data_IF_128825769745
#
_entry.id   IF_128825769745
#
_cell.length_a   1.000
_cell.length_b   1.000
_cell.length_c   1.000
_cell.angle_alpha   90.00
_cell.angle_beta   90.00
_cell.angle_gamma   90.00
#
_symmetry.space_group_name_H-M   'P 1'
#
loop_
_entity.id
_entity.type
_entity.pdbx_description
1 polymer ?
#
# COMPACT_ATOMS: atom_id res chain seq x y z
N UNK A 1 31.35 53.87 42.53
CA UNK A 1 31.75 52.33 42.55
C UNK A 1 31.34 51.81 41.41
N UNK A 2 32.30 50.58 41.18
CA UNK A 2 32.34 50.18 39.67
C UNK A 2 31.61 48.77 39.91
N UNK A 3 31.55 48.31 38.46
CA UNK A 3 30.97 47.23 37.98
C UNK A 3 31.28 45.82 38.06
N UNK A 4 30.22 45.09 37.99
CA UNK A 4 30.61 44.37 37.51
C UNK A 4 29.35 42.66 37.17
N UNK A 5 29.14 42.93 35.32
CA UNK A 5 28.74 42.04 34.69
C UNK A 5 29.18 40.45 35.08
N UNK A 6 27.90 39.39 34.95
CA UNK A 6 28.66 38.41 35.08
C UNK A 6 28.37 37.83 33.55
N UNK A 7 29.33 37.74 32.69
CA UNK A 7 29.10 36.91 31.37
C UNK A 7 29.66 35.34 31.61
N UNK A 8 28.39 34.90 30.88
CA UNK A 8 28.23 33.10 30.43
C UNK A 8 29.51 32.78 29.57
N UNK A 9 29.69 31.89 29.75
CA UNK A 9 31.66 31.48 29.26
C UNK A 9 30.61 31.19 27.92
N UNK A 10 31.42 31.84 26.57
CA UNK A 10 30.65 31.37 25.05
C UNK A 10 31.92 30.12 24.97
N UNK A 11 31.60 28.99 25.46
CA UNK A 11 32.71 27.61 25.44
C UNK A 11 32.52 27.34 23.59
N UNK A 12 33.34 28.17 22.98
CA UNK A 12 33.80 27.91 21.40
C UNK A 12 34.40 26.18 21.41
N UNK A 13 34.20 25.39 21.40
CA UNK A 13 35.27 24.08 21.41
C UNK A 13 34.58 23.17 20.19
N UNK A 14 35.83 23.98 19.29
CA UNK A 14 35.87 23.41 18.10
C UNK A 14 36.95 22.26 18.27
N UNK A 15 36.24 20.63 18.42
CA UNK A 15 36.96 19.76 18.16
C UNK A 15 37.50 19.48 17.06
N UNK A 16 39.02 19.22 17.37
CA UNK A 16 40.15 18.95 15.80
C UNK A 16 39.62 17.73 15.55
N UNK A 17 40.06 17.73 13.81
CA UNK A 17 39.35 16.44 12.78
C UNK A 17 40.06 15.00 13.39
N UNK A 18 40.83 15.24 14.14
CA UNK A 18 41.78 14.23 14.91
C UNK A 18 41.00 13.50 15.99
N UNK A 19 40.55 14.54 16.62
CA UNK A 19 39.72 14.06 17.91
C UNK A 19 38.47 13.52 17.53
N UNK A 20 37.48 13.84 16.57
CA UNK A 20 36.48 13.40 15.48
C UNK A 20 36.54 11.94 15.57
N UNK A 21 38.00 11.41 14.74
CA UNK A 21 38.33 10.45 14.09
C UNK A 21 38.84 9.26 15.19
N UNK A 22 39.06 9.83 16.22
CA UNK A 22 39.58 9.02 17.90
C UNK A 22 38.04 8.07 17.94
N UNK A 23 36.86 8.70 18.19
CA UNK A 23 35.47 8.84 18.61
C UNK A 23 34.84 7.58 17.27
N UNK A 24 35.79 7.25 16.22
CA UNK A 24 35.41 6.38 14.90
C UNK A 24 36.05 5.17 15.27
N UNK A 25 35.53 4.33 16.76
CA UNK A 25 35.75 3.18 16.56
C UNK A 25 34.63 2.33 16.77
N UNK A 26 33.77 1.63 15.91
CA UNK A 26 32.47 0.81 15.67
C UNK A 26 31.11 1.57 15.90
N UNK A 27 30.29 1.59 14.69
CA UNK A 27 29.06 1.11 14.10
C UNK A 27 28.15 1.09 15.31
N UNK A 28 27.85 1.63 15.97
CA UNK A 28 26.67 2.18 17.03
C UNK A 28 26.61 3.62 17.14
N UNK A 29 27.39 4.80 16.90
CA UNK A 29 27.42 5.83 16.76
C UNK A 29 26.35 6.80 15.74
N UNK A 30 25.78 6.47 15.27
CA UNK A 30 24.84 7.24 13.64
C UNK A 30 24.05 8.04 14.70
N UNK A 31 23.12 7.13 15.57
CA UNK A 31 21.62 7.52 16.21
C UNK A 31 22.12 8.41 17.24
N UNK A 32 23.43 8.30 17.87
CA UNK A 32 23.79 8.86 19.10
C UNK A 32 24.64 10.05 18.42
N UNK A 33 24.61 10.45 17.70
CA UNK A 33 25.35 11.59 17.25
C UNK A 33 24.60 12.87 16.63
N UNK A 34 23.47 12.22 16.27
CA UNK A 34 22.14 13.01 15.65
C UNK A 34 21.43 13.09 16.61
N UNK A 35 20.90 12.48 18.10
CA UNK A 35 20.27 12.88 19.10
C UNK A 35 21.17 14.15 19.66
N UNK A 36 22.55 13.72 19.61
CA UNK A 36 23.51 14.82 20.65
C UNK A 36 23.26 16.01 19.82
N UNK A 37 23.47 16.30 18.36
CA UNK A 37 23.63 17.56 17.44
C UNK A 37 22.45 18.02 17.11
N UNK A 38 21.07 17.41 17.82
CA UNK A 38 19.39 17.96 17.77
C UNK A 38 19.64 18.72 18.92
N UNK A 39 20.18 18.60 20.31
CA UNK A 39 20.16 19.02 21.44
C UNK A 39 20.48 20.16 21.42
N UNK A 40 21.80 20.34 20.50
CA UNK A 40 22.89 21.58 20.98
C UNK A 40 22.66 22.91 19.92
N UNK A 41 21.81 22.30 19.25
CA UNK A 41 21.12 23.02 17.68
C UNK A 41 22.61 23.44 16.74
N UNK A 42 23.20 22.33 16.66
CA UNK A 42 24.16 22.08 15.75
C UNK A 42 23.16 22.05 14.68
N UNK A 43 22.94 22.71 13.13
CA UNK A 43 23.01 22.20 12.17
C UNK A 43 24.13 21.92 11.45
N UNK A 44 23.76 20.36 11.87
CA UNK A 44 25.00 19.51 10.63
C UNK A 44 24.64 20.15 9.12
N UNK A 45 25.98 20.61 8.70
CA UNK A 45 26.22 21.21 7.16
C UNK A 45 26.48 19.66 6.54
N UNK A 46 25.40 19.15 6.05
CA UNK A 46 25.54 17.60 5.06
C UNK A 46 26.32 18.61 4.14
N UNK A 47 28.02 18.35 4.38
CA UNK A 47 29.16 18.07 3.52
C UNK A 47 28.46 16.98 2.71
N UNK A 48 27.80 16.98 1.46
CA UNK A 48 27.16 16.36 0.45
C UNK A 48 28.22 15.37 0.60
N UNK A 49 27.42 13.88 0.76
CA UNK A 49 28.49 12.79 -0.09
C UNK A 49 27.99 13.25 -1.18
N UNK A 50 29.11 12.48 -1.83
CA UNK A 50 29.16 12.64 -3.35
C UNK A 50 27.77 12.12 -4.14
N UNK A 51 27.06 12.92 -4.59
CA UNK A 51 25.73 12.26 -5.24
C UNK A 51 26.48 10.81 -6.35
N UNK A 52 25.52 9.36 -5.74
CA UNK A 52 26.19 8.37 -6.56
C UNK A 52 25.71 8.42 -7.96
N UNK A 53 26.08 8.10 -9.34
CA UNK A 53 25.63 8.19 -10.48
C UNK A 53 24.71 7.06 -10.63
N UNK A 54 22.94 6.78 -10.98
CA UNK A 54 22.46 6.43 -11.74
C UNK A 54 23.12 5.72 -13.25
N UNK A 55 22.31 4.30 -12.97
CA UNK A 55 22.70 3.40 -14.00
C UNK A 55 21.85 3.31 -14.79
N UNK A 56 20.98 3.00 -15.79
CA UNK A 56 19.72 2.63 -16.44
C UNK A 56 19.56 0.99 -16.56
N UNK A 57 19.63 1.30 -15.06
CA UNK A 57 19.21 -0.48 -14.88
C UNK A 57 18.49 -0.83 -13.76
N UNK A 58 17.38 -1.68 -13.67
CA UNK A 58 16.46 -2.12 -13.52
C UNK A 58 16.58 -3.37 -12.69
N UNK A 59 15.76 -3.45 -11.29
CA UNK A 59 15.05 -4.58 -10.57
C UNK A 59 14.08 -4.33 -10.49
N UNK A 60 13.41 -5.58 -10.67
CA UNK A 60 12.03 -6.11 -10.00
C UNK A 60 11.56 -7.11 -8.72
N UNK A 61 11.16 -6.00 -7.53
CA UNK A 61 10.87 -6.83 -6.96
C UNK A 61 9.35 -6.76 -6.43
N UNK A 62 9.22 -8.17 -6.80
CA UNK A 62 7.82 -9.13 -6.45
C UNK A 62 7.28 -10.02 -6.55
N UNK A 63 5.95 -10.72 -6.56
CA UNK A 63 5.75 -11.88 -6.57
C UNK A 63 5.68 -12.83 -7.63
N UNK A 64 7.41 -13.63 -7.55
CA UNK A 64 7.25 -14.22 -9.23
C UNK A 64 7.21 -15.90 -8.55
N UNK A 65 7.18 -16.07 -7.26
CA UNK A 65 7.53 -17.73 -6.85
C UNK A 65 6.25 -18.08 -5.97
N UNK A 66 4.75 -17.42 -6.18
CA UNK A 66 4.14 -17.33 -4.72
C UNK A 66 3.28 -18.97 -4.59
N UNK A 67 3.74 -20.11 -5.36
CA UNK A 67 3.39 -21.77 -5.31
C UNK A 67 4.55 -22.23 -4.59
N UNK A 68 5.95 -21.52 -4.24
CA UNK A 68 6.92 -22.01 -3.20
C UNK A 68 6.75 -21.78 -2.06
N UNK A 69 5.73 -20.55 -1.84
CA UNK A 69 5.61 -19.44 -0.20
C UNK A 69 4.92 -20.72 0.11
N UNK A 70 3.70 -21.36 -1.13
CA UNK A 70 2.35 -21.83 -0.17
C UNK A 70 2.67 -23.36 0.40
N UNK A 71 4.46 -23.75 -0.78
CA UNK A 71 4.46 -25.33 -0.16
C UNK A 71 5.44 -25.11 1.53
N UNK A 72 5.93 -23.61 1.28
CA UNK A 72 7.04 -23.85 1.88
C UNK A 72 5.89 -23.15 3.34
N UNK A 73 4.94 -22.67 3.60
CA UNK A 73 3.87 -22.64 4.53
C UNK A 73 2.83 -23.85 4.78
N UNK A 74 2.65 -24.74 3.78
CA UNK A 74 1.81 -25.77 4.44
C UNK A 74 2.68 -26.50 5.19
N UNK A 75 4.25 -27.07 5.20
CA UNK A 75 5.27 -27.75 5.55
C UNK A 75 5.40 -27.17 7.25
N UNK A 76 5.29 -25.23 7.10
CA UNK A 76 5.70 -24.80 8.35
C UNK A 76 4.54 -25.11 9.38
N UNK A 77 3.10 -24.41 9.27
CA UNK A 77 2.15 -24.73 9.60
C UNK A 77 1.16 -25.86 9.58
N UNK A 78 1.51 -27.01 9.40
CA UNK A 78 0.69 -27.81 8.90
C UNK A 78 1.31 -29.55 9.50
N UNK A 79 0.60 -30.34 10.04
CA UNK A 79 1.32 -31.38 10.12
C UNK A 79 1.27 -32.58 8.70
N UNK A 80 2.58 -33.14 9.22
CA UNK A 80 3.04 -33.84 7.36
C UNK A 80 1.86 -34.96 7.41
N UNK A 81 0.78 -35.30 7.91
CA UNK A 81 -0.24 -36.09 7.04
C UNK A 81 -1.50 -35.15 6.96
N UNK A 82 -1.66 -33.95 7.05
CA UNK A 82 -2.44 -33.17 6.46
C UNK A 82 -2.41 -33.21 5.25
N UNK A 83 -4.03 -33.24 4.82
CA UNK A 83 -4.73 -33.64 3.49
C UNK A 83 -5.36 -32.51 2.76
N UNK A 84 -4.94 -31.50 1.77
CA UNK A 84 -5.17 -30.20 1.56
C UNK A 84 -6.66 -31.01 0.69
N UNK A 85 -6.46 -31.75 -0.42
CA UNK A 85 -7.82 -32.61 -1.28
C UNK A 85 -8.78 -32.86 0.10
N UNK A 86 -8.83 -33.41 0.93
CA UNK A 86 -9.90 -33.63 2.03
C UNK A 86 -10.41 -32.32 2.44
N UNK A 87 -9.52 -31.66 3.07
CA UNK A 87 -9.60 -30.14 3.53
C UNK A 87 -10.64 -29.33 2.49
N UNK A 88 -10.47 -29.43 0.85
CA UNK A 88 -11.10 -28.43 0.17
C UNK A 88 -12.45 -29.10 0.22
N UNK A 89 -12.27 -30.63 -0.14
CA UNK A 89 -13.78 -31.62 -0.16
C UNK A 89 -15.07 -31.08 1.20
N UNK A 90 -14.30 -31.30 2.16
CA UNK A 90 -14.93 -30.97 3.51
C UNK A 90 -15.41 -29.31 3.64
N UNK A 91 -14.50 -29.10 2.94
CA UNK A 91 -14.90 -27.16 2.73
C UNK A 91 -16.45 -27.07 1.67
N UNK A 92 -16.50 -27.90 1.15
CA UNK A 92 -17.46 -27.78 -0.37
C UNK A 92 -16.78 -26.99 -1.31
N UNK A 93 -15.45 -27.12 -1.70
CA UNK A 93 -14.59 -26.74 -2.50
C UNK A 93 -14.49 -27.68 -3.59
N UNK A 94 -14.90 -27.90 -5.11
CA UNK A 94 -14.81 -28.59 -5.62
C UNK A 94 -13.30 -28.43 -6.83
N UNK A 95 -13.40 -26.91 -6.50
CA UNK A 95 -12.17 -26.07 -7.74
C UNK A 95 -11.00 -25.45 -6.75
N UNK A 96 -10.22 -25.59 -5.63
CA UNK A 96 -9.24 -24.21 -5.16
C UNK A 96 -8.35 -23.67 -6.12
N UNK A 97 -8.35 -23.67 -7.46
CA UNK A 97 -7.63 -23.10 -8.25
C UNK A 97 -8.62 -22.01 -8.78
N UNK A 98 -9.75 -21.68 -8.56
CA UNK A 98 -10.25 -20.42 -9.10
C UNK A 98 -10.59 -19.44 -7.61
N UNK A 99 -10.89 -18.25 -7.67
CA UNK A 99 -11.32 -17.76 -6.53
C UNK A 99 -12.87 -17.72 -5.96
N UNK A 100 -13.76 -18.20 -7.57
CA UNK A 100 -15.22 -18.56 -7.21
C UNK A 100 -15.07 -19.84 -6.51
N UNK A 101 -13.83 -20.68 -6.89
CA UNK A 101 -13.75 -21.93 -6.03
C UNK A 101 -13.94 -21.76 -4.36
N UNK A 102 -12.61 -21.01 -4.48
CA UNK A 102 -12.37 -20.79 -2.93
C UNK A 102 -13.68 -20.33 -1.94
N UNK A 103 -14.46 -19.05 -2.84
CA UNK A 103 -15.58 -18.40 -2.41
C UNK A 103 -16.70 -19.14 -1.91
N UNK A 104 -16.40 -20.79 -2.44
CA UNK A 104 -17.70 -21.50 -1.74
C UNK A 104 -17.29 -22.40 -0.78
N UNK A 105 -15.93 -22.32 -0.11
CA UNK A 105 -15.44 -22.68 1.40
C UNK A 105 -16.08 -22.04 2.33
N UNK A 106 -16.76 -23.43 3.08
CA UNK A 106 -16.91 -23.15 5.16
C UNK A 106 -16.20 -23.84 5.79
N UNK A 107 -15.31 -23.41 6.17
CA UNK A 107 -14.15 -23.79 7.26
C UNK A 107 -14.95 -24.11 8.16
N UNK A 108 -14.78 -25.69 8.65
CA UNK A 108 -14.53 -25.95 10.57
C UNK A 108 -14.08 -25.79 11.18
N UNK A 109 -12.75 -25.68 10.86
CA UNK A 109 -11.77 -25.61 12.07
C UNK A 109 -10.67 -24.58 11.38
N UNK A 110 -9.67 -23.92 12.55
CA UNK A 110 -8.92 -22.96 12.11
C UNK A 110 -7.66 -23.64 11.40
N UNK A 111 -7.31 -25.17 11.15
CA UNK A 111 -6.58 -25.37 10.11
C UNK A 111 -7.33 -25.19 8.33
N UNK A 112 -8.20 -25.34 8.57
CA UNK A 112 -9.28 -25.01 7.02
C UNK A 112 -9.60 -23.91 6.36
N UNK A 113 -9.26 -22.66 8.11
CA UNK A 113 -9.38 -21.48 7.78
C UNK A 113 -7.92 -20.89 7.07
N UNK A 114 -6.94 -21.41 7.64
CA UNK A 114 -5.46 -20.73 7.34
C UNK A 114 -5.12 -21.56 6.20
N UNK A 115 -5.56 -22.38 5.58
CA UNK A 115 -5.57 -23.45 4.11
C UNK A 115 -6.42 -22.05 3.55
N UNK A 116 -7.58 -21.62 3.60
CA UNK A 116 -8.17 -21.08 2.61
C UNK A 116 -7.36 -19.36 2.83
N UNK A 117 -7.28 -19.05 3.80
CA UNK A 117 -6.47 -17.32 3.74
C UNK A 117 -5.53 -17.71 2.75
N UNK A 118 -4.28 -19.09 2.71
CA UNK A 118 -2.81 -18.54 2.39
C UNK A 118 -3.46 -18.75 0.45
N UNK A 119 -4.64 -19.48 0.40
CA UNK A 119 -5.20 -19.98 -1.16
C UNK A 119 -5.78 -18.36 -1.73
N UNK A 120 -6.50 -18.12 -0.54
CA UNK A 120 -6.53 -16.94 -0.98
C UNK A 120 -5.78 -15.46 -1.16
N UNK A 121 -4.45 -15.32 -0.92
CA UNK A 121 -3.77 -14.90 -0.56
C UNK A 121 -2.41 -15.20 -1.89
N UNK A 122 -2.50 -16.21 -2.35
CA UNK A 122 -2.15 -16.82 -3.40
C UNK A 122 -2.41 -16.54 -4.56
N UNK A 123 -4.12 -16.53 -4.84
CA UNK A 123 -4.69 -16.36 -5.80
C UNK A 123 -4.53 -14.68 -6.33
N UNK A 124 -4.10 -13.80 -5.10
CA UNK A 124 -4.69 -12.67 -5.29
C UNK A 124 -3.04 -12.20 -5.94
N UNK A 125 -2.06 -12.88 -6.15
CA UNK A 125 -0.49 -12.61 -6.22
C UNK A 125 0.01 -13.59 -7.15
N UNK A 126 -0.84 -14.21 -7.76
CA UNK A 126 0.02 -15.83 -8.67
C UNK A 126 0.57 -15.05 -10.01
N UNK A 127 -0.15 -14.08 -10.43
CA UNK A 127 0.20 -13.81 -11.87
C UNK A 127 1.32 -12.19 -11.44
N UNK A 128 1.29 -11.68 -10.27
CA UNK A 128 1.54 -9.96 -10.12
C UNK A 128 2.74 -9.88 -10.34
N UNK A 129 3.79 -10.10 -10.12
CA UNK A 129 4.92 -10.03 -10.44
C UNK A 129 4.91 -10.09 -12.25
N UNK A 130 4.43 -11.25 -12.73
CA UNK A 130 4.57 -11.59 -14.53
C UNK A 130 4.08 -9.90 -14.69
N UNK A 131 2.46 -9.79 -14.58
CA UNK A 131 1.81 -8.77 -14.78
C UNK A 131 2.77 -7.15 -14.71
N UNK A 132 3.23 -6.66 -13.28
CA UNK A 132 4.04 -5.61 -13.34
C UNK A 132 5.41 -5.86 -14.61
N UNK A 133 5.81 -6.82 -14.92
CA UNK A 133 6.71 -6.84 -15.94
C UNK A 133 6.23 -6.71 -17.36
N UNK A 134 5.28 -7.42 -17.69
CA UNK A 134 3.91 -6.99 -18.64
C UNK A 134 3.95 -5.74 -18.92
N UNK A 135 3.34 -4.88 -17.85
CA UNK A 135 3.36 -2.92 -18.06
C UNK A 135 4.70 -2.87 -18.08
N UNK A 136 6.17 -3.05 -17.72
CA UNK A 136 7.03 -2.09 -18.19
C UNK A 136 7.79 -2.27 -18.91
N UNK A 137 7.40 -3.65 -19.81
CA UNK A 137 7.52 -4.17 -21.22
C UNK A 137 6.56 -3.15 -22.15
N UNK A 138 5.42 -3.13 -22.21
CA UNK A 138 4.20 -2.21 -22.58
C UNK A 138 4.83 -0.69 -23.33
N UNK A 139 5.22 -0.45 -21.57
CA UNK A 139 5.61 0.99 -21.92
C UNK A 139 7.03 1.65 -22.47
N UNK A 140 8.07 0.49 -22.55
CA UNK A 140 9.00 0.00 -23.01
C UNK A 140 9.16 0.11 -24.15
N UNK A 141 7.89 -0.65 -25.24
CA UNK A 141 7.57 -0.56 -26.36
C UNK A 141 6.72 0.59 -26.77
N UNK A 142 6.38 1.33 -25.95
CA UNK A 142 5.64 3.07 -26.22
C UNK A 142 6.77 3.79 -26.49
N UNK A 143 7.57 3.85 -25.76
CA UNK A 143 8.86 4.81 -25.93
C UNK A 143 9.98 4.35 -26.64
N UNK A 144 10.33 3.30 -27.35
CA UNK A 144 10.70 3.27 -28.50
C UNK A 144 11.15 1.39 -28.89
N UNK A 145 9.86 1.92 -29.60
CA UNK A 145 9.35 0.58 -30.86
C UNK A 145 10.45 0.22 -31.89
N UNK A 146 11.66 0.75 -31.89
CA UNK A 146 12.64 0.68 -32.77
C UNK A 146 13.83 -0.82 -31.94
N UNK A 147 14.24 -0.38 -30.61
CA UNK A 147 15.28 -0.99 -30.19
C UNK A 147 14.67 -2.41 -28.97
N UNK A 148 15.52 -3.19 -29.40
CA UNK A 148 15.19 -4.09 -27.91
C UNK A 148 14.75 -3.93 -26.77
N UNK A 149 13.06 -4.71 -26.25
CA UNK A 149 12.95 -4.21 -25.00
C UNK A 149 14.19 -4.82 -24.04
N UNK A 150 14.85 -3.97 -23.20
CA UNK A 150 15.80 -4.39 -21.90
C UNK A 150 14.82 -5.12 -21.43
N UNK A 151 15.12 -6.42 -21.10
CA UNK A 151 14.34 -6.96 -19.56
C UNK A 151 14.92 -6.72 -18.59
N UNK A 152 13.82 -5.90 -17.56
CA UNK A 152 14.51 -5.97 -16.29
C UNK A 152 14.78 -7.62 -15.92
N UNK A 153 15.48 -6.85 -14.69
CA UNK A 153 16.21 -8.29 -13.50
C UNK A 153 15.33 -8.63 -12.57
N UNK A 154 14.67 -9.65 -11.83
CA UNK A 154 13.66 -9.90 -11.31
C UNK A 154 14.09 -10.46 -10.43
N UNK A 155 13.75 -10.35 -8.13
CA UNK A 155 13.64 -11.37 -7.56
C UNK A 155 12.52 -11.34 -7.04
N UNK A 156 12.33 -12.89 -6.42
CA UNK A 156 11.16 -12.80 -5.95
C UNK A 156 11.06 -12.34 -4.25
N UNK A 157 10.20 -11.98 -3.84
CA UNK A 157 9.88 -11.27 -2.67
C UNK A 157 8.89 -12.37 -1.94
N UNK A 158 8.77 -13.47 -2.33
CA UNK A 158 7.56 -14.13 -1.62
C UNK A 158 8.36 -14.60 0.00
N UNK A 159 9.47 -15.29 0.21
CA UNK A 159 10.04 -15.33 1.21
C UNK A 159 10.17 -14.29 1.91
N UNK A 160 9.37 -13.17 1.97
CA UNK A 160 9.55 -12.02 2.92
C UNK A 160 8.20 -12.06 3.32
N UNK A 161 7.15 -13.35 2.80
CA UNK A 161 5.66 -13.16 3.51
C UNK A 161 5.80 -13.90 4.96
N UNK A 162 5.38 -13.28 5.98
CA UNK A 162 5.30 -13.98 7.11
C UNK A 162 3.60 -14.00 7.64
N UNK A 163 2.95 -15.24 7.54
CA UNK A 163 1.62 -15.19 7.64
C UNK A 163 1.11 -14.75 9.40
N UNK A 164 0.50 -14.17 10.11
CA UNK A 164 0.18 -14.10 11.51
C UNK A 164 -0.67 -14.49 11.85
N UNK A 165 -1.19 -14.15 13.14
CA UNK A 165 -1.93 -14.89 13.90
C UNK A 165 -3.72 -14.91 12.99
N UNK A 166 -4.22 -15.67 13.41
CA UNK A 166 -5.62 -15.70 13.05
C UNK A 166 -6.33 -14.83 14.06
N UNK A 167 -7.06 -14.21 13.58
CA UNK A 167 -7.98 -13.42 14.28
C UNK A 167 -9.53 -13.52 13.68
N UNK A 168 -10.76 -13.24 14.39
CA UNK A 168 -12.12 -13.41 13.60
C UNK A 168 -12.68 -11.78 14.36
N UNK A 169 -13.48 -11.65 14.05
CA UNK A 169 -14.82 -10.09 13.94
C UNK A 169 -15.80 -10.77 14.50
N UNK A 170 -15.91 -9.61 15.58
CA UNK A 170 -17.79 -9.75 16.13
C UNK A 170 -18.62 -10.59 15.77
N UNK A 171 -19.12 -10.88 14.51
CA UNK A 171 -19.94 -11.64 13.66
C UNK A 171 -18.92 -13.44 12.78
N UNK A 172 -17.75 -13.91 13.50
CA UNK A 172 -17.01 -14.72 13.04
C UNK A 172 -15.84 -14.69 11.55
N UNK A 173 -16.15 -13.94 11.56
CA UNK A 173 -15.30 -13.45 9.63
C UNK A 173 -13.63 -13.62 10.44
N UNK A 174 -13.05 -14.85 9.76
CA UNK A 174 -11.97 -14.73 9.78
C UNK A 174 -10.49 -13.88 9.11
N UNK A 175 -9.85 -12.96 9.69
CA UNK A 175 -9.22 -12.42 9.46
C UNK A 175 -7.60 -12.77 9.75
N UNK A 176 -6.51 -12.97 8.47
CA UNK A 176 -5.37 -13.54 8.97
C UNK A 176 -4.26 -12.45 8.66
N UNK A 177 -3.90 -11.70 9.47
CA UNK A 177 -2.38 -10.93 9.45
C UNK A 177 -1.43 -11.02 8.71
N UNK A 178 -0.89 -10.66 7.60
CA UNK A 178 0.62 -10.72 7.03
C UNK A 178 1.05 -9.69 6.87
N UNK A 179 2.44 -9.78 7.02
CA UNK A 179 3.59 -9.10 7.71
C UNK A 179 4.58 -9.59 5.99
N UNK A 180 5.30 -8.19 5.33
CA UNK A 180 6.20 -8.32 5.06
C UNK A 180 7.44 -7.53 5.38
N UNK A 181 8.58 -8.93 6.03
CA UNK A 181 9.61 -8.79 6.04
C UNK A 181 10.73 -7.98 5.53
N UNK A 182 10.98 -6.53 6.01
CA UNK A 182 11.54 -5.47 5.33
C UNK A 182 12.96 -6.08 5.54
N UNK A 183 13.63 -6.92 6.64
CA UNK A 183 14.84 -7.25 6.43
C UNK A 183 15.11 -8.16 5.45
N UNK A 184 14.26 -9.58 4.91
CA UNK A 184 14.44 -9.60 3.35
C UNK A 184 14.69 -8.93 2.52
N UNK A 185 13.54 -7.96 2.00
CA UNK A 185 13.43 -6.66 1.41
C UNK A 185 14.45 -6.12 1.04
N UNK A 186 15.10 -5.69 2.08
CA UNK A 186 16.56 -4.54 2.59
C UNK A 186 17.51 -5.59 1.85
N UNK A 187 17.72 -6.80 2.29
CA UNK A 187 18.58 -7.80 2.03
C UNK A 187 18.42 -8.05 0.14
N UNK A 188 17.55 -8.41 -0.52
CA UNK A 188 17.56 -8.60 -2.04
C UNK A 188 17.86 -7.23 -2.61
N UNK A 189 17.69 -6.08 -2.20
CA UNK A 189 18.17 -5.00 -2.05
C UNK A 189 19.44 -4.49 -2.76
N UNK A 190 20.12 -4.61 -0.91
CA UNK A 190 21.48 -4.60 -0.87
C UNK A 190 22.27 -5.81 -1.85
N UNK A 191 21.76 -6.80 -2.01
CA UNK A 191 22.36 -7.78 -3.43
C UNK A 191 22.28 -7.38 -4.91
N UNK A 192 21.45 -6.23 -5.05
CA UNK A 192 21.42 -6.01 -6.47
C UNK A 192 22.03 -4.84 -6.84
N UNK A 193 22.99 -5.52 -8.05
CA UNK A 193 23.66 -4.04 -8.86
C UNK A 193 22.90 -2.53 -9.57
N UNK A 194 21.54 -3.04 -9.74
CA UNK A 194 20.91 -2.50 -10.39
C UNK A 194 20.49 -1.08 -9.36
N UNK A 195 20.66 -0.28 -10.19
CA UNK A 195 20.37 1.79 -9.82
C UNK A 195 18.70 1.95 -9.54
N UNK A 196 17.69 1.17 -10.66
CA UNK A 196 16.66 1.74 -9.89
C UNK A 196 16.01 0.74 -9.80
N UNK A 197 15.11 0.17 -8.41
CA UNK A 197 14.57 -0.57 -8.19
C UNK A 197 13.07 -0.59 -7.99
N UNK A 198 11.70 -1.32 -8.49
CA UNK A 198 10.69 -0.98 -8.87
C UNK A 198 9.81 -1.81 -7.15
N UNK A 199 9.39 -1.27 -6.72
CA UNK A 199 8.69 -2.37 -5.78
C UNK A 199 6.93 -1.72 -5.86
N UNK A 200 6.03 -3.41 -6.60
CA UNK A 200 4.98 -2.76 -6.45
C UNK A 200 4.05 -3.51 -5.90
N UNK A 201 4.30 -3.30 -4.55
CA UNK A 201 3.74 -4.05 -3.38
C UNK A 201 3.85 -3.06 -2.45
N UNK A 202 3.10 -2.86 -1.36
CA UNK A 202 3.40 -2.17 0.52
C UNK A 202 4.71 -2.71 0.92
N UNK A 203 5.01 -2.32 1.89
CA UNK A 203 6.07 -3.20 2.77
C UNK A 203 4.97 -2.79 4.29
N UNK A 204 5.59 -4.33 5.39
CA UNK A 204 5.06 -4.22 6.66
C UNK A 204 3.72 -5.36 6.45
N UNK A 205 3.04 -4.27 7.36
CA UNK A 205 1.47 -5.05 8.24
C UNK A 205 0.22 -4.71 7.19
N UNK A 206 -0.84 -5.85 6.61
CA UNK A 206 -1.37 -5.60 5.82
C UNK A 206 -2.45 -7.09 6.47
N UNK A 207 -4.09 -7.04 6.04
CA UNK A 207 -4.78 -7.96 6.53
C UNK A 207 -5.43 -8.29 5.64
N UNK A 208 -5.93 -9.83 5.49
CA UNK A 208 -6.88 -10.23 4.54
C UNK A 208 -8.21 -10.95 5.44
N UNK A 209 -9.67 -10.16 5.37
CA UNK A 209 -10.46 -10.45 6.02
C UNK A 209 -11.71 -11.97 4.99
N UNK A 210 -11.83 -12.83 4.93
CA UNK A 210 -13.35 -13.75 4.40
C UNK A 210 -14.54 -13.22 5.19
N UNK A 211 -15.02 -12.88 3.86
CA UNK A 211 -16.70 -12.58 4.29
C UNK A 211 -17.80 -13.83 4.33
N UNK A 212 -17.38 -14.52 5.68
CA UNK A 212 -18.31 -15.79 5.71
C UNK A 212 -19.69 -15.44 6.11
N UNK A 213 -19.93 -14.83 7.13
CA UNK A 213 -21.28 -14.18 7.78
C UNK A 213 -21.44 -12.70 7.71
N UNK A 214 -22.60 -12.43 7.84
CA UNK A 214 -23.32 -11.14 7.58
C UNK A 214 -24.53 -10.91 8.60
N UNK A 215 -24.68 -9.38 9.11
CA UNK A 215 -25.34 -9.21 10.00
C UNK A 215 -26.41 -8.60 9.73
N UNK A 216 -27.84 -9.67 9.67
CA UNK A 216 -29.10 -8.81 8.90
C UNK A 216 -30.22 -8.51 10.19
N UNK A 217 -30.91 -7.95 9.91
CA UNK A 217 -32.14 -7.52 10.39
C UNK A 217 -32.94 -9.25 10.37
N UNK A 218 -32.99 -9.23 11.94
CA UNK A 218 -34.07 -10.30 12.13
C UNK A 218 -35.38 -10.22 11.15
N UNK A 219 -36.07 -8.70 11.59
CA UNK A 219 -37.23 -8.48 11.19
C UNK A 219 -36.66 -7.36 10.44
N UNK A 220 -36.63 -7.21 8.52
CA UNK A 220 -36.11 -6.64 7.80
C UNK A 220 -36.83 -5.68 7.07
N UNK A 221 -38.60 -6.05 7.35
CA UNK A 221 -39.88 -5.14 7.26
C UNK A 221 -40.34 -4.22 8.27
N UNK A 222 -40.02 -4.54 9.36
CA UNK A 222 -39.97 -3.59 11.02
C UNK A 222 -38.88 -2.41 10.50
N UNK A 223 -37.47 -3.02 10.40
CA UNK A 223 -36.20 -1.93 10.60
C UNK A 223 -36.00 -1.21 9.89
N UNK A 224 -36.72 -1.41 8.44
CA UNK A 224 -36.61 -0.13 7.43
C UNK A 224 -37.88 1.05 7.48
N UNK A 225 -38.93 0.76 8.54
CA UNK A 225 -39.74 1.99 8.92
C UNK A 225 -40.35 2.28 9.74
N UNK A 226 -39.72 1.43 10.64
CA UNK A 226 -40.52 1.33 11.79
C UNK A 226 -41.50 1.29 12.49
N UNK A 227 -42.35 1.34 13.74
CA UNK A 227 -43.28 2.14 13.90
C UNK A 227 -43.48 3.65 14.20
N UNK A 228 -44.54 3.88 14.29
CA UNK A 228 -45.14 5.70 14.12
C UNK A 228 -45.58 5.58 15.17
N UNK A 229 -45.66 6.98 16.04
CA UNK A 229 -46.20 7.61 16.91
C UNK A 229 -46.53 8.98 16.56
N UNK A 230 -47.90 8.95 16.76
CA UNK A 230 -48.85 10.57 15.93
C UNK A 230 -49.59 11.00 17.20
N UNK A 231 -49.52 12.26 17.55
CA UNK A 231 -50.12 12.95 18.77
C UNK A 231 -50.84 13.95 18.02
N UNK A 232 -52.15 14.06 18.49
CA UNK A 232 -53.23 14.80 17.71
C UNK A 232 -53.96 15.77 18.69
N UNK A 233 -54.19 16.62 19.35
CA UNK A 233 -55.21 17.64 20.38
C UNK A 233 -54.69 16.60 21.38
N UNK A 234 -53.89 16.46 21.97
CA UNK A 234 -53.30 15.52 23.06
C UNK A 234 -53.65 14.43 23.80
N UNK A 235 -54.21 13.64 22.28
CA UNK A 235 -54.46 12.21 22.38
C UNK A 235 -53.50 11.47 21.54
N UNK A 236 -52.69 10.58 21.48
CA UNK A 236 -51.55 9.73 21.01
C UNK A 236 -52.36 8.09 20.61
N UNK A 237 -51.73 8.07 19.39
CA UNK A 237 -52.14 6.89 18.41
C UNK A 237 -50.59 6.42 18.59
N UNK A 238 -50.51 5.09 18.18
CA UNK A 238 -49.18 3.92 17.78
C UNK A 238 -49.39 3.58 16.67
N UNK A 239 -49.08 3.46 15.90
CA UNK A 239 -49.38 2.55 14.22
C UNK A 239 -48.01 1.72 14.27
N UNK A 240 -48.11 0.32 13.35
CA UNK A 240 -46.88 -0.56 13.55
C UNK A 240 -46.36 -0.43 11.64
N UNK A 241 -45.34 -0.61 11.46
CA UNK A 241 -44.73 -0.43 10.09
C UNK A 241 -45.31 -0.77 8.70
N UNK A 242 -46.74 -1.25 9.19
CA UNK A 242 -47.70 -1.35 8.08
C UNK A 242 -49.06 -0.13 7.98
N UNK A 243 -48.80 0.38 9.17
CA UNK A 243 -49.92 1.82 9.02
C UNK A 243 -50.88 1.46 9.80
N UNK A 244 -50.77 0.18 10.19
CA UNK A 244 -53.02 -0.44 11.63
C UNK A 244 -52.16 0.35 12.96
N UNK A 245 -53.39 0.62 13.42
CA UNK A 245 -52.52 1.24 14.65
C UNK A 245 -52.33 0.02 16.05
N UNK A 246 -51.76 0.34 16.64
CA UNK A 246 -51.56 -0.54 17.46
C UNK A 246 -51.52 -0.02 19.36
N UNK A 247 -51.24 -1.02 20.52
CA UNK A 247 -51.28 -0.16 21.54
C UNK A 247 -49.41 0.31 21.80
N UNK A 248 -49.63 1.06 23.04
CA UNK A 248 -48.34 1.73 23.08
C UNK A 248 -47.47 0.15 23.72
N UNK A 249 -48.21 -0.96 24.34
CA UNK A 249 -47.01 -2.03 24.67
C UNK A 249 -46.28 -2.76 22.94
N UNK A 250 -47.22 -2.98 22.36
CA UNK A 250 -47.18 -2.92 20.82
C UNK A 250 -45.68 -2.42 20.33
N UNK A 251 -46.29 -1.50 20.32
CA UNK A 251 -45.12 -0.05 19.57
C UNK A 251 -43.87 -0.15 20.23
N UNK A 252 -44.12 -0.33 21.52
CA UNK A 252 -42.28 -0.68 22.15
C UNK A 252 -41.83 -2.09 22.36
N UNK A 253 -42.69 -2.98 22.05
CA UNK A 253 -42.13 -4.21 21.31
C UNK A 253 -41.26 -4.25 19.91
N UNK A 254 -41.69 -3.65 19.49
CA UNK A 254 -41.59 -3.28 17.47
C UNK A 254 -40.47 -2.49 17.51
N UNK A 255 -40.27 -1.32 18.65
CA UNK A 255 -39.28 -0.38 18.50
C UNK A 255 -37.78 -1.30 18.95
N UNK A 256 -38.21 -2.35 20.01
CA UNK A 256 -37.33 -3.22 20.53
C UNK A 256 -37.08 -4.20 19.51
N UNK A 257 -37.53 -4.63 19.06
CA UNK A 257 -37.08 -5.71 17.93
C UNK A 257 -36.49 -5.20 16.58
N UNK A 258 -36.92 -4.08 16.00
CA UNK A 258 -36.68 -3.59 15.17
C UNK A 258 -34.92 -3.40 14.67
N UNK A 259 -34.56 -3.14 15.82
CA UNK A 259 -32.59 -3.43 15.72
C UNK A 259 -31.77 -4.49 16.34
N UNK A 260 -33.18 -5.40 16.63
CA UNK A 260 -32.75 -6.96 16.88
C UNK A 260 -32.09 -7.64 15.45
N UNK A 261 -30.55 -8.22 15.44
CA UNK A 261 -30.00 -8.39 14.53
C UNK A 261 -29.78 -10.14 14.58
N UNK A 262 -29.57 -11.04 13.71
CA UNK A 262 -29.06 -12.13 13.58
C UNK A 262 -27.72 -12.25 12.36
N UNK A 263 -27.00 -12.86 12.97
CA UNK A 263 -25.80 -13.81 12.02
C UNK A 263 -25.80 -14.71 11.00
N UNK A 264 -25.71 -14.16 10.03
CA UNK A 264 -26.18 -15.48 8.71
C UNK A 264 -25.03 -15.59 7.85
N UNK A 265 -24.84 -17.13 7.61
CA UNK A 265 -24.19 -17.46 6.43
C UNK A 265 -24.33 -17.09 5.21
N UNK A 266 -23.34 -16.56 4.80
CA UNK A 266 -23.37 -15.80 3.12
C UNK A 266 -23.49 -16.73 2.09
N UNK A 267 -24.61 -16.41 0.85
CA UNK A 267 -24.34 -17.31 -0.08
C UNK A 267 -22.74 -17.55 -0.90
N UNK A 268 -22.34 -18.07 -1.33
CA UNK A 268 -20.98 -18.25 -1.74
C UNK A 268 -21.07 -17.36 -3.38
N UNK A 269 -22.08 -16.88 -3.75
CA UNK A 269 -21.97 -15.52 -4.77
C UNK A 269 -22.06 -14.13 -3.42
N UNK A 270 -22.22 -13.87 -2.40
CA UNK A 270 -22.08 -12.72 -1.61
C UNK A 270 -21.19 -12.72 -0.74
N UNK A 271 -19.95 -13.65 -0.88
CA UNK A 271 -18.95 -13.71 0.11
C UNK A 271 -18.01 -12.65 -0.91
N UNK A 272 -16.83 -12.35 -0.28
CA UNK A 272 -15.96 -11.47 -0.56
C UNK A 272 -14.42 -11.74 0.12
N UNK A 273 -13.67 -11.30 -0.05
CA UNK A 273 -12.09 -11.09 0.38
C UNK A 273 -11.95 -9.91 0.47
N UNK A 274 -11.95 -8.86 1.57
CA UNK A 274 -11.55 -7.59 2.02
C UNK A 274 -10.59 -7.63 2.53
N UNK A 275 -9.30 -7.56 1.49
CA UNK A 275 -7.76 -6.37 1.80
C UNK A 275 -7.27 -5.18 2.31
N UNK A 276 -7.17 -5.03 3.25
CA UNK A 276 -6.84 -3.62 4.18
C UNK A 276 -5.17 -3.75 3.74
N UNK A 277 -5.17 -2.92 3.02
CA UNK A 277 -4.03 -1.93 2.05
C UNK A 277 -2.83 -1.73 3.64
N UNK A 278 -1.59 -1.64 3.30
CA UNK A 278 -0.61 -1.66 4.07
C UNK A 278 -0.91 -0.34 4.20
N UNK A 279 -0.96 0.98 3.62
CA UNK A 279 -0.66 2.53 3.92
C UNK A 279 -2.37 2.87 3.90
N UNK A 280 -3.24 1.89 4.48
CA UNK A 280 -4.33 2.25 4.98
C UNK A 280 -4.85 2.14 6.33
N UNK A 281 -4.95 3.29 7.17
CA UNK A 281 -5.42 3.68 8.12
C UNK A 281 -4.27 3.64 9.55
N UNK A 282 -4.28 3.07 10.55
CA UNK A 282 -3.47 3.10 11.94
C UNK A 282 -2.06 2.71 11.44
N UNK A 283 -1.50 1.37 10.69
CA UNK A 283 -0.64 1.19 10.31
C UNK A 283 0.44 1.90 9.81
N UNK A 284 0.05 3.10 9.03
CA UNK A 284 0.61 3.45 7.60
C UNK A 284 1.82 4.34 7.88
N UNK A 285 2.05 4.60 8.89
CA UNK A 285 3.60 5.29 9.36
C UNK A 285 4.39 4.54 9.52
N UNK A 286 3.98 3.47 10.44
CA UNK A 286 4.62 2.10 10.89
C UNK A 286 5.77 1.19 9.40
N UNK A 287 4.55 1.06 8.16
CA UNK A 287 4.68 0.41 6.90
C UNK A 287 5.38 1.48 6.13
N UNK A 288 5.32 2.72 6.10
CA UNK A 288 5.92 3.79 5.59
C UNK A 288 7.29 3.86 5.98
N UNK A 289 7.35 3.95 7.47
CA UNK A 289 8.65 4.29 8.04
C UNK A 289 9.52 2.56 7.30
N UNK A 290 8.83 1.08 7.10
CA UNK A 290 9.91 0.09 6.97
C UNK A 290 10.49 0.32 5.70
N UNK A 291 9.62 0.89 4.94
CA UNK A 291 10.02 1.77 3.68
C UNK A 291 11.15 2.55 3.40
N UNK A 292 10.98 3.93 4.21
CA UNK A 292 11.83 4.97 4.20
C UNK A 292 13.34 4.12 4.52
N UNK A 293 13.51 3.60 5.76
CA UNK A 293 14.40 2.74 6.17
C UNK A 293 15.21 1.68 5.07
N UNK A 294 14.51 1.27 4.27
CA UNK A 294 15.48 0.36 3.21
C UNK A 294 15.44 1.41 2.34
N UNK A 295 15.05 2.30 1.61
CA UNK A 295 15.72 3.26 1.04
C UNK A 295 16.64 4.35 1.33
N UNK A 296 16.81 4.58 2.23
CA UNK A 296 18.35 5.52 3.52
C UNK A 296 19.12 4.17 3.81
N UNK A 297 19.22 3.32 3.82
CA UNK A 297 20.25 2.30 3.67
C UNK A 297 20.57 2.23 2.69
N UNK A 298 20.25 2.50 1.55
CA UNK A 298 20.45 2.25 0.17
C UNK A 298 20.92 3.37 -0.86
N UNK A 299 21.88 4.57 -0.63
CA UNK A 299 21.52 5.99 -0.96
C UNK A 299 21.78 6.04 -2.41
N UNK A 300 22.25 4.76 -2.91
CA UNK A 300 23.24 4.55 -4.41
C UNK A 300 21.92 4.53 -4.88
N UNK A 301 20.19 3.58 -4.64
CA UNK A 301 19.47 3.48 -5.56
C UNK A 301 18.48 4.49 -5.53
N UNK A 302 17.93 4.25 -6.49
CA UNK A 302 16.31 5.11 -6.97
C UNK A 302 15.17 4.05 -6.68
N UNK A 303 14.57 4.22 -5.44
CA UNK A 303 13.46 3.57 -5.03
C UNK A 303 12.09 4.05 -6.13
N UNK A 304 10.98 3.15 -6.75
CA UNK A 304 9.84 3.63 -7.52
C UNK A 304 8.83 2.59 -6.85
N UNK A 305 7.97 2.91 -5.37
CA UNK A 305 7.48 2.24 -5.00
C UNK A 305 5.70 2.58 -5.22
N UNK A 306 5.24 1.84 -4.89
CA UNK A 306 3.13 1.46 -4.78
C UNK A 306 2.94 2.43 -3.56
N UNK A 307 1.71 3.32 -3.88
CA UNK A 307 1.34 3.97 -2.89
C UNK A 307 -0.21 3.53 -2.32
N UNK A 308 -0.16 1.86 -2.69
CA UNK A 308 -1.60 1.47 -1.84
C UNK A 308 -2.66 1.60 -2.91
N UNK A 309 -3.49 1.11 -2.91
CA UNK A 309 -4.90 0.85 -3.92
C UNK A 309 -5.92 0.90 -2.33
N UNK A 310 -7.57 1.58 -3.23
CA UNK A 310 -8.57 1.50 -2.08
C UNK A 310 -9.10 0.32 -1.64
N UNK A 311 -9.45 0.47 -0.28
CA UNK A 311 -10.06 -1.04 0.12
C UNK A 311 -11.58 -0.73 0.86
N UNK A 312 -12.63 -1.58 0.24
CA UNK A 312 -14.41 -0.90 0.36
C UNK A 312 -14.42 -1.96 1.52
N UNK A 313 -14.17 -0.83 2.84
CA UNK A 313 -14.34 -1.51 4.13
C UNK A 313 -15.08 -0.47 5.00
N UNK A 314 -16.88 -0.94 4.96
CA UNK A 314 -17.38 0.48 5.74
C UNK A 314 -17.90 1.47 4.38
N UNK A 315 -16.95 1.51 3.22
CA UNK A 315 -17.08 2.80 2.24
C UNK A 315 -15.96 2.32 1.74
N UNK A 316 -15.34 3.41 0.72
CA UNK A 316 -14.22 3.30 0.04
C UNK A 316 -13.18 4.15 1.05
N UNK A 317 -12.55 3.22 1.23
CA UNK A 317 -10.83 3.57 2.10
C UNK A 317 -10.01 4.07 0.84
N UNK A 318 -9.64 5.28 1.11
CA UNK A 318 -8.25 5.48 -0.05
C UNK A 318 -7.34 5.83 1.01
N UNK A 319 -6.05 4.77 0.56
CA UNK A 319 -4.84 4.82 1.41
C UNK A 319 -4.06 6.31 1.16
N UNK A 320 -4.03 6.90 2.90
CA UNK A 320 -3.35 8.18 2.46
C UNK A 320 -2.01 8.64 3.40
N UNK A 321 -1.02 8.75 2.64
CA UNK A 321 0.42 8.66 3.46
C UNK A 321 0.29 10.30 3.69
N UNK A 322 -0.14 11.28 3.32
CA UNK A 322 -0.04 12.79 3.91
C UNK A 322 0.74 12.69 5.61
N UNK A 323 -0.10 12.90 6.45
CA UNK A 323 0.40 13.07 8.09
C UNK A 323 1.95 12.00 7.75
N UNK A 324 1.82 10.88 7.51
CA UNK A 324 2.91 9.78 7.91
C UNK A 324 4.05 10.21 7.30
N UNK A 325 3.91 10.71 6.01
CA UNK A 325 4.87 11.33 5.35
C UNK A 325 5.84 12.81 6.04
N UNK A 326 4.45 13.45 6.19
CA UNK A 326 5.18 14.94 6.73
C UNK A 326 5.62 14.74 7.93
N UNK A 327 5.47 13.86 8.84
CA UNK A 327 5.81 12.95 9.89
C UNK A 327 7.46 12.71 9.82
N UNK A 328 7.53 11.64 8.80
CA UNK A 328 9.15 11.23 8.37
C UNK A 328 9.69 12.22 7.64
N UNK A 329 9.16 13.53 6.85
CA UNK A 329 9.88 14.37 7.02
C UNK A 329 10.29 15.68 7.99
N UNK A 330 9.77 15.79 9.07
CA UNK A 330 9.86 16.81 10.29
C UNK A 330 10.90 15.74 10.88
N UNK A 331 11.01 14.63 10.92
CA UNK A 331 11.72 13.65 11.69
C UNK A 331 13.28 13.34 10.52
N UNK A 332 13.19 14.27 9.80
CA UNK A 332 14.27 13.89 8.13
C UNK A 332 14.42 12.33 7.97
N UNK A 333 13.72 11.47 8.41
CA UNK A 333 14.01 10.75 7.85
C UNK A 333 12.99 9.79 6.32
N UNK A 334 12.40 11.14 5.28
CA UNK A 334 12.12 11.20 4.52
C UNK A 334 13.48 10.98 2.98
N UNK A 335 13.53 10.03 2.64
CA UNK A 335 14.45 10.09 1.83
C UNK A 335 14.61 10.40 0.19
N UNK A 336 15.45 11.39 -0.19
CA UNK A 336 14.97 11.75 -1.45
C UNK A 336 15.42 10.90 -2.94
N UNK A 337 15.77 9.91 -2.41
CA UNK A 337 15.73 8.75 -3.65
C UNK A 337 14.59 7.37 -3.53
N UNK A 338 13.47 7.90 -3.06
CA UNK A 338 11.86 7.50 -3.09
C UNK A 338 10.91 7.68 -3.49
N UNK A 339 10.34 7.07 -4.70
CA UNK A 339 9.03 8.09 -5.67
C UNK A 339 8.23 7.24 -5.02
N UNK A 340 6.89 7.78 -4.37
CA UNK A 340 5.84 6.81 -4.30
C UNK A 340 4.50 7.28 -5.29
N UNK A 341 4.18 6.18 -6.11
CA UNK A 341 3.67 5.99 -7.21
C UNK A 341 1.71 6.34 -7.01
N UNK A 342 1.13 6.38 -7.37
CA UNK A 342 -0.24 6.39 -7.15
C UNK A 342 -1.14 5.65 -8.60
N UNK A 343 -2.22 6.00 -8.50
CA UNK A 343 -2.95 6.57 -9.62
C UNK A 343 -4.26 7.41 -9.41
N UNK A 344 -4.95 7.64 -10.71
CA UNK A 344 -5.83 8.57 -10.73
C UNK A 344 -7.06 7.29 -11.40
N UNK A 345 -8.12 6.83 -10.44
CA UNK A 345 -9.19 6.15 -10.29
C UNK A 345 -10.27 7.21 -11.11
N UNK A 346 -10.95 6.30 -12.18
CA UNK A 346 -12.37 7.18 -12.05
C UNK A 346 -13.52 5.93 -12.01
N UNK A 347 -14.17 5.95 -11.41
CA UNK A 347 -15.40 5.51 -11.26
C UNK A 347 -17.21 6.57 -10.50
N UNK A 348 -17.73 6.22 -11.40
CA UNK A 348 -19.24 6.37 -11.39
C UNK A 348 -19.16 8.09 -11.17
N UNK A 349 -18.50 8.67 -12.21
CA UNK A 349 -18.79 10.23 -12.06
C UNK A 349 -16.96 10.87 -11.16
N UNK A 350 -16.79 10.16 -9.96
CA UNK A 350 -15.93 10.55 -9.27
C UNK A 350 -14.44 10.18 -9.90
N UNK A 351 -13.32 11.48 -10.22
CA UNK A 351 -12.48 11.50 -10.98
C UNK A 351 -11.02 12.00 -10.31
N UNK A 352 -10.45 11.35 -9.45
CA UNK A 352 -8.98 11.71 -8.29
C UNK A 352 -8.21 10.34 -7.76
N UNK A 353 -7.56 10.74 -6.83
CA UNK A 353 -6.46 9.76 -6.52
C UNK A 353 -6.97 8.81 -5.82
N UNK A 354 -6.29 7.68 -6.03
CA UNK A 354 -6.53 6.67 -5.57
C UNK A 354 -5.61 5.94 -4.10
N UNK A 355 -5.09 7.50 -4.05
CA UNK A 355 -3.80 7.23 -2.91
C UNK A 355 -3.23 8.22 -2.85
N UNK A 356 -3.51 9.10 -1.56
CA UNK A 356 -3.28 10.30 -1.54
C UNK A 356 -1.36 10.33 -0.62
N UNK A 357 -0.93 11.89 -1.01
CA UNK A 357 0.09 11.95 -0.93
C UNK A 357 1.43 10.91 -1.69
N UNK A 358 1.12 10.56 -2.35
CA UNK A 358 2.21 9.94 -3.65
C UNK A 358 2.94 11.22 -4.43
N UNK A 359 3.94 10.72 -5.09
CA UNK A 359 4.88 12.07 -5.62
C UNK A 359 4.07 11.76 -7.23
N UNK A 360 3.66 10.57 -8.01
CA UNK A 360 3.06 10.98 -9.02
C UNK A 360 2.05 9.81 -9.43
N UNK A 361 1.13 10.48 -9.87
CA UNK A 361 0.60 9.17 -10.26
C UNK A 361 0.12 9.07 -11.89
N UNK A 362 -0.59 7.74 -12.22
CA UNK A 362 -0.75 7.28 -13.73
C UNK A 362 -1.81 7.33 -14.29
N UNK A 363 -2.87 7.79 -14.85
CA UNK A 363 -4.33 7.71 -15.12
C UNK A 363 -4.51 6.22 -15.55
N UNK A 364 -5.71 5.50 -14.30
CA UNK A 364 -6.46 4.57 -14.66
C UNK A 364 -6.99 4.14 -15.94
N UNK A 365 -7.19 5.46 -16.83
CA UNK A 365 -7.43 5.03 -18.39
C UNK A 365 -6.02 4.76 -19.62
N UNK A 366 -4.89 5.51 -19.20
CA UNK A 366 -3.72 5.00 -19.07
C UNK A 366 -3.36 3.12 -19.20
N UNK A 367 -3.34 2.83 -18.26
CA UNK A 367 -3.27 1.66 -17.76
C UNK A 367 -4.16 0.41 -18.62
N UNK A 368 -5.28 0.87 -18.60
CA UNK A 368 -6.21 0.54 -19.05
C UNK A 368 -5.92 0.02 -21.02
N UNK A 369 -5.66 1.38 -21.38
CA UNK A 369 -4.61 1.48 -22.71
C UNK A 369 -4.05 0.39 -22.85
N UNK A 370 -2.89 0.26 -22.08
CA UNK A 370 -1.84 -0.91 -21.79
C UNK A 370 -2.91 -2.05 -21.25
N UNK A 371 -3.95 -2.18 -21.36
CA UNK A 371 -4.72 -3.63 -20.87
C UNK A 371 -4.44 -4.19 -19.27
N UNK A 372 -4.42 -3.14 -18.73
CA UNK A 372 -4.35 -3.39 -16.95
C UNK A 372 -5.15 -2.48 -16.70
N UNK A 373 -5.88 -3.24 -15.03
CA UNK A 373 -6.74 -2.24 -14.91
C UNK A 373 -6.21 -1.24 -13.72
N UNK A 374 -7.35 -0.03 -13.09
CA UNK A 374 -6.42 0.56 -12.73
C UNK A 374 -5.81 -0.03 -10.97
N UNK A 375 -4.00 0.64 -11.01
CA UNK A 375 -4.04 0.14 -9.71
C UNK A 375 -2.54 0.52 -9.35
N UNK A 376 -2.35 1.21 -8.12
CA UNK A 376 -0.83 1.69 -8.26
C UNK A 376 0.04 0.59 -8.29
N UNK A 377 -0.09 -0.58 -8.17
CA UNK A 377 1.12 -1.86 -8.56
C UNK A 377 1.54 -1.92 -9.73
N UNK A 378 0.54 -1.31 -10.78
CA UNK A 378 0.29 -1.22 -11.92
C UNK A 378 0.76 0.65 -12.52
N UNK A 379 0.52 1.56 -11.84
CA UNK A 379 1.19 2.51 -12.21
C UNK A 379 3.25 2.67 -11.81
N UNK A 380 3.08 1.68 -10.65
CA UNK A 380 4.56 1.57 -10.19
C UNK A 380 5.52 1.45 -11.67
N UNK A 381 5.24 0.31 -12.02
CA UNK A 381 5.96 0.29 -13.42
C UNK A 381 6.19 0.78 -14.39
N UNK A 382 4.98 1.65 -14.99
CA UNK A 382 5.15 2.80 -15.91
C UNK A 382 6.54 3.98 -15.29
N UNK A 383 6.19 4.34 -14.22
CA UNK A 383 6.83 5.57 -13.83
C UNK A 383 7.87 4.77 -13.22
N UNK A 384 8.70 3.50 -13.32
CA UNK A 384 10.10 2.99 -13.32
C UNK A 384 10.34 2.99 -14.65
N UNK A 385 10.15 2.35 -15.77
CA UNK A 385 10.03 2.54 -17.01
C UNK A 385 10.41 3.88 -17.68
N UNK A 386 9.87 4.72 -17.42
CA UNK A 386 9.78 6.21 -17.47
C UNK A 386 11.39 7.18 -16.85
N UNK A 387 11.51 6.17 -15.48
CA UNK A 387 12.86 6.79 -14.77
C UNK A 387 13.92 6.49 -15.17
N UNK A 388 13.94 5.19 -15.61
CA UNK A 388 14.90 4.47 -16.47
C UNK A 388 15.03 4.89 -17.35
N UNK A 389 14.18 5.80 -18.37
CA UNK A 389 14.30 6.19 -19.57
C UNK A 389 14.98 7.81 -19.29
N UNK A 390 14.57 8.65 -17.82
CA UNK A 390 15.20 9.32 -18.04
C UNK A 390 16.56 9.87 -17.49
N UNK A 391 17.33 8.05 -17.04
CA UNK A 391 19.00 8.20 -16.42
C UNK A 391 19.38 7.77 -17.85
N UNK A 392 18.78 7.00 -18.28
CA UNK A 392 19.84 6.72 -20.13
C UNK A 392 19.66 7.88 -20.57
N UNK A 393 18.96 9.09 -20.14
CA UNK A 393 19.26 9.96 -21.32
C UNK A 393 20.00 11.41 -20.44
N UNK A 394 20.66 10.97 -19.45
CA UNK A 394 21.77 11.68 -18.91
C UNK A 394 21.00 12.59 -17.54
N UNK A 395 20.32 11.99 -16.93
CA UNK A 395 19.93 12.45 -15.83
C UNK A 395 19.89 11.16 -14.58
N UNK A 396 21.22 11.79 -14.02
CA UNK A 396 22.38 11.04 -13.60
C UNK A 396 21.97 10.93 -11.68
N UNK A 397 21.93 11.73 -11.26
CA UNK A 397 21.55 12.10 -10.39
C UNK A 397 19.43 11.80 -9.38
N UNK A 398 19.66 11.14 -8.42
CA UNK A 398 18.21 11.22 -7.91
C UNK A 398 17.28 12.60 -8.19
N UNK A 399 18.44 13.50 -8.03
CA UNK A 399 17.44 14.94 -7.95
C UNK A 399 17.20 15.00 -9.73
N UNK A 400 17.89 14.72 -10.20
CA UNK A 400 17.86 14.97 -12.44
C UNK A 400 17.09 14.35 -12.51
N UNK A 401 16.73 12.78 -12.10
CA UNK A 401 15.68 11.57 -12.47
C UNK A 401 14.53 12.41 -12.31
N UNK A 402 14.14 12.83 -10.79
CA UNK A 402 12.70 13.30 -10.26
C UNK A 402 12.30 14.55 -11.08
N UNK A 403 13.54 15.79 -11.23
CA UNK A 403 12.95 16.92 -12.12
C UNK A 403 12.75 16.64 -13.50
N UNK A 404 13.68 15.55 -14.07
CA UNK A 404 12.92 15.00 -15.37
C UNK A 404 11.50 14.09 -15.39
N UNK A 405 11.45 13.21 -14.41
CA UNK A 405 10.42 12.81 -14.09
C UNK A 405 9.11 13.97 -14.04
N UNK A 406 9.14 14.79 -13.51
CA UNK A 406 8.11 15.72 -12.70
C UNK A 406 8.12 16.85 -14.04
N UNK A 407 9.14 17.11 -15.05
CA UNK A 407 8.54 17.75 -16.09
C UNK A 407 7.92 16.87 -17.37
N UNK A 408 7.72 15.25 -17.27
CA UNK A 408 6.61 14.70 -18.25
C UNK A 408 5.11 14.15 -17.63
N UNK A 409 5.17 15.35 -16.18
CA UNK A 409 3.48 15.15 -15.44
C UNK A 409 2.79 16.48 -16.02
N UNK A 410 1.52 16.37 -15.84
CA UNK A 410 0.52 17.60 -15.47
C UNK A 410 -0.25 18.23 -14.21
N UNK A 411 -0.30 19.65 -13.85
CA UNK A 411 -1.16 19.21 -13.04
C UNK A 411 -2.57 18.71 -13.12
N UNK A 412 -2.90 17.85 -12.36
CA UNK A 412 -4.46 17.43 -12.55
C UNK A 412 -5.16 18.23 -11.13
N UNK A 413 -6.47 18.26 -10.86
CA UNK A 413 -6.99 18.54 -9.97
C UNK A 413 -8.32 18.07 -9.73
N UNK A 414 -8.60 17.77 -8.21
CA UNK A 414 -10.01 16.68 -7.68
C UNK A 414 -10.32 17.91 -6.03
N UNK A 415 -11.20 17.07 -5.98
CA UNK A 415 -12.00 18.24 -5.04
C UNK A 415 -11.97 17.00 -3.45
N UNK A 416 -11.60 17.37 -2.54
CA UNK A 416 -11.29 16.70 -1.36
C UNK A 416 -12.40 17.58 -0.53
N UNK A 417 -13.44 16.89 -0.32
CA UNK A 417 -14.90 18.06 0.69
C UNK A 417 -15.19 18.94 -0.51
N UNK A 418 -14.61 20.18 0.62
CA UNK A 418 -15.00 21.31 -0.05
C UNK A 418 -13.44 21.91 -0.81
N UNK A 419 -12.39 21.20 -0.64
CA UNK A 419 -10.96 21.86 -1.10
C UNK A 419 -10.83 20.93 -2.31
N UNK A 420 -9.95 21.95 -2.87
CA UNK A 420 -9.63 21.80 -4.13
C UNK A 420 -8.28 21.22 -4.36
N UNK A 421 -7.81 20.24 -4.46
CA UNK A 421 -6.22 20.13 -4.37
C UNK A 421 -5.85 19.39 -5.74
N UNK A 422 -4.13 20.11 -6.05
CA UNK A 422 -3.66 19.70 -6.91
C UNK A 422 -2.56 18.32 -7.22
N UNK A 423 -2.27 17.48 -8.23
CA UNK A 423 -1.55 16.41 -7.96
C UNK A 423 -0.82 16.56 -9.12
N UNK A 424 0.50 15.70 -9.13
CA UNK A 424 1.05 15.74 -10.72
C UNK A 424 0.98 14.37 -11.22
N UNK A 425 -0.16 14.53 -12.18
CA UNK A 425 -0.54 13.41 -13.35
C UNK A 425 0.60 13.12 -14.22
N UNK A 426 0.97 11.95 -14.74
CA UNK A 426 2.31 11.67 -15.70
C UNK A 426 1.28 12.31 -16.81
N UNK A 427 1.49 12.62 -17.72
CA UNK A 427 1.01 12.54 -19.55
C UNK A 427 1.98 11.88 -19.90
N UNK A 428 1.50 10.98 -20.48
CA UNK A 428 1.74 9.94 -21.40
C UNK A 428 2.81 10.52 -22.91
N UNK A 429 0.83 11.61 -23.07
CA UNK A 429 2.14 12.38 -24.56
C UNK A 429 2.91 13.03 -24.40
N UNK A 430 3.23 13.76 -23.58
CA UNK A 430 4.83 14.35 -23.42
C UNK A 430 5.71 13.06 -23.62
N UNK A 431 5.68 12.10 -22.53
CA UNK A 431 6.60 11.04 -22.51
C UNK A 431 6.86 10.24 -23.58
N UNK A 432 5.70 9.95 -24.98
CA UNK A 432 6.05 9.83 -26.20
C UNK A 432 6.57 10.49 -27.04
N UNK A 433 6.43 11.76 -27.02
CA UNK A 433 7.56 12.29 -27.51
C UNK A 433 8.50 13.23 -27.17
N UNK A 434 8.48 13.03 -25.74
CA UNK A 434 10.49 13.39 -25.21
C UNK A 434 11.50 12.25 -25.54
N UNK A 435 10.78 11.45 -25.77
CA UNK A 435 11.87 10.00 -25.91
C UNK A 435 11.62 9.33 -27.62
N UNK A 436 10.97 10.24 -28.14
CA UNK A 436 10.48 9.63 -30.03
C UNK A 436 11.83 10.58 -30.73
N UNK A 437 12.02 11.79 -30.31
CA UNK A 437 12.73 13.13 -30.51
C UNK A 437 14.17 11.74 -30.66
N UNK A 438 14.57 11.37 -29.04
CA UNK A 438 15.96 11.43 -29.12
C UNK A 438 17.02 9.84 -29.91
N UNK A 439 15.41 8.90 -30.56
CA UNK A 439 15.51 8.69 -31.36
C UNK A 439 16.20 8.51 -32.77
N UNK A 440 15.61 10.03 -33.34
CA UNK A 440 16.10 10.33 -34.85
C UNK A 440 17.39 10.66 -34.70
N UNK A 441 18.36 11.11 -34.01
CA UNK A 441 19.70 11.70 -33.31
C UNK A 441 20.72 10.69 -33.04
N UNK A 442 20.57 9.66 -33.64
CA UNK A 442 21.62 8.36 -33.46
C UNK A 442 22.10 7.79 -34.27
#
# INVERSE_FOLDING_TARGET
>A
MGDKNSEIPNIGHKISRRDFLKLGGATAAGAAIGYVAWRLGIKLETSGLPETELKPSVRVLDFFDIDQAKDKYLQDNFPSNFSEENSWQEMGVSDPSTREGLLKAVPKDESQVKLLMMALFQQRYQNHGKDVVAVMEKVSGLVNPDKKTVIPTRSSITGAVEFGRLEYDEIGNPTIHVTLSSDVVDRLVSETPESVVNMSFELGDFSLTYSLYDRKLKYPEMGRQGPSKITVGGKTSYRDYQGNDITEEEYNEISRKMNETEIELLNPSERDVRFIDGYAGDKTYQNLQKLTEIARKNPEKMFVAAGGNPTYLKGLKIPDIRDARAKLEEQGLWPENLIIVGFQARESGFVGQASYGADIYVADKDLEELGFSGASSYATPVVTEITRRVVYAGSKTHKQAREGLMALTQAAETYEGSEKVYYPLLDLGKVKNSFASSSQSQ
#
